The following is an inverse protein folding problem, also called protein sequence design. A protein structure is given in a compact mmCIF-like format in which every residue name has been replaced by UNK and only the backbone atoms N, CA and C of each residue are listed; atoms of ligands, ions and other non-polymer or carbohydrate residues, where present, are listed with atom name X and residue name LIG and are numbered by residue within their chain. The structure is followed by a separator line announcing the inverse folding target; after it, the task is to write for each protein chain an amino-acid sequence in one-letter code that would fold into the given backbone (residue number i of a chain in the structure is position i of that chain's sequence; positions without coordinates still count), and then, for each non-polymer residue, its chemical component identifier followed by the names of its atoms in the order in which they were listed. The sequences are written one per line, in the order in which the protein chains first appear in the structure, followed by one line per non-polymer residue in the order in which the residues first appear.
data_IF_728619094704
#
_entry.id   IF_728619094704
#
_cell.length_a   1.000
_cell.length_b   1.000
_cell.length_c   1.000
_cell.angle_alpha   90.00
_cell.angle_beta   90.00
_cell.angle_gamma   90.00
#
_symmetry.space_group_name_H-M   'P 1'
#
loop_
_entity.id
_entity.type
_entity.pdbx_description
1 polymer ?
#
# COMPACT_ATOMS: atom_id res chain seq x y z
N UNK A 1 4.53 8.35 12.79
CA UNK A 1 3.52 8.75 11.70
C UNK A 1 3.41 9.29 10.34
N UNK A 2 2.97 8.93 9.55
CA UNK A 2 2.74 9.89 8.01
C UNK A 2 1.27 10.35 8.11
N UNK A 3 1.54 11.64 8.06
CA UNK A 3 0.27 12.63 7.78
C UNK A 3 0.72 13.13 6.59
N UNK A 4 -0.76 13.00 6.08
CA UNK A 4 -0.83 13.72 4.71
C UNK A 4 -1.93 15.22 4.69
N UNK A 5 -1.40 15.91 4.09
CA UNK A 5 -2.04 16.93 4.26
C UNK A 5 -2.42 17.77 2.38
N UNK A 6 -3.27 17.50 2.34
CA UNK A 6 -4.28 17.58 1.11
C UNK A 6 -5.13 19.12 0.88
N UNK A 7 -4.45 20.01 -0.19
CA UNK A 7 -5.07 21.10 -0.26
C UNK A 7 -5.59 21.60 -1.69
N UNK A 8 -5.99 22.24 -2.47
CA UNK A 8 -6.45 22.09 -3.51
C UNK A 8 -5.68 22.20 -4.85
N UNK A 9 -3.85 22.27 -4.42
CA UNK A 9 -2.82 22.17 -5.64
C UNK A 9 -1.43 22.04 -4.83
N UNK A 10 -1.47 21.57 -3.55
CA UNK A 10 -0.21 20.97 -2.92
C UNK A 10 0.61 22.78 -2.11
N UNK A 11 0.40 23.70 -3.14
CA UNK A 11 0.82 25.28 -2.41
C UNK A 11 0.81 25.49 -1.08
N UNK A 12 -0.55 25.78 -0.40
CA UNK A 12 -0.79 26.23 0.82
C UNK A 12 -0.59 24.88 2.01
N UNK A 13 -0.50 23.43 1.51
CA UNK A 13 -0.37 22.68 2.51
C UNK A 13 1.31 22.07 2.86
N UNK A 14 2.07 22.65 1.29
CA UNK A 14 3.74 22.44 1.57
C UNK A 14 3.97 23.90 2.63
N UNK A 15 3.17 25.09 2.47
CA UNK A 15 3.77 25.93 3.64
C UNK A 15 3.32 25.51 4.95
N UNK A 16 2.37 25.14 5.12
CA UNK A 16 1.69 24.60 6.91
C UNK A 16 2.68 23.34 6.74
N UNK A 17 3.05 22.61 6.46
CA UNK A 17 3.46 21.72 6.39
C UNK A 17 5.09 22.10 6.89
N UNK A 18 5.78 22.86 6.33
CA UNK A 18 7.33 23.38 6.33
C UNK A 18 7.29 24.27 7.96
N UNK A 19 6.11 25.15 8.07
CA UNK A 19 5.87 26.09 9.48
C UNK A 19 5.93 24.92 10.94
N UNK A 20 5.30 24.00 10.32
CA UNK A 20 4.89 23.17 11.51
C UNK A 20 6.32 22.32 12.04
N UNK A 21 6.89 21.78 10.71
CA UNK A 21 7.92 20.87 10.98
C UNK A 21 9.41 22.11 12.10
N UNK A 22 9.04 23.25 11.24
CA UNK A 22 10.20 24.35 11.46
C UNK A 22 9.55 24.45 13.27
N UNK A 23 8.48 24.53 13.44
CA UNK A 23 8.01 24.67 14.67
C UNK A 23 8.39 23.41 15.77
N UNK A 24 8.29 22.52 15.44
CA UNK A 24 8.20 20.77 16.19
C UNK A 24 9.43 20.62 16.41
N UNK A 25 10.71 21.68 15.56
CA UNK A 25 12.05 21.30 15.33
C UNK A 25 12.81 21.98 16.50
N UNK A 26 12.10 23.01 16.61
CA UNK A 26 12.40 24.42 17.98
C UNK A 26 11.90 23.49 19.42
N UNK A 27 10.63 23.41 19.48
CA UNK A 27 10.27 22.31 20.89
C UNK A 27 11.28 21.23 21.46
N UNK A 28 12.07 20.34 20.09
CA UNK A 28 13.01 19.62 20.75
C UNK A 28 12.32 18.11 21.11
N UNK A 29 10.92 18.01 21.66
CA UNK A 29 10.65 16.93 21.49
C UNK A 29 10.51 15.99 20.72
N UNK A 30 10.20 15.72 19.55
CA UNK A 30 9.34 14.95 18.33
C UNK A 30 10.76 15.46 17.22
N UNK A 31 10.96 14.53 16.46
CA UNK A 31 11.65 14.82 15.11
C UNK A 31 10.74 14.54 14.02
N UNK A 32 10.64 15.48 13.16
CA UNK A 32 9.92 15.99 12.23
C UNK A 32 10.62 16.11 10.91
N UNK A 33 9.96 16.13 9.71
CA UNK A 33 9.91 15.87 8.41
C UNK A 33 9.09 16.46 7.55
N UNK A 34 8.96 17.55 6.41
CA UNK A 34 7.84 17.24 5.25
C UNK A 34 8.58 16.97 4.03
N UNK A 35 7.55 16.47 3.20
CA UNK A 35 8.13 16.34 1.69
C UNK A 35 6.86 16.03 1.14
N UNK A 36 7.13 16.51 -0.60
CA UNK A 36 5.70 16.14 -1.20
C UNK A 36 5.41 14.02 -1.07
N UNK A 37 3.95 14.38 -1.86
CA UNK A 37 3.30 13.01 -1.54
C UNK A 37 4.61 12.10 -2.70
N UNK A 38 5.33 12.19 -3.97
CA UNK A 38 6.22 11.39 -4.67
C UNK A 38 7.47 10.83 -3.91
N UNK A 39 7.80 11.68 -3.22
CA UNK A 39 9.41 11.57 -2.66
C UNK A 39 8.96 10.76 -0.84
N UNK A 40 7.81 10.88 -0.61
CA UNK A 40 7.39 10.31 0.24
C UNK A 40 7.30 8.93 -0.01
N UNK A 41 6.57 8.22 -1.12
CA UNK A 41 6.25 7.09 -1.40
C UNK A 41 7.54 6.38 -1.74
N UNK A 42 8.58 6.95 -2.36
CA UNK A 42 9.73 6.99 -2.91
C UNK A 42 11.13 6.27 -1.46
N UNK A 43 10.66 7.16 -0.84
CA UNK A 43 11.61 7.05 0.99
C UNK A 43 10.89 7.06 1.94
N UNK A 44 9.81 5.98 2.00
CA UNK A 44 8.54 5.36 3.11
C UNK A 44 9.84 4.63 4.43
N UNK A 45 10.45 4.23 3.81
CA UNK A 45 11.51 3.13 5.00
C UNK A 45 12.34 4.32 5.94
N UNK A 46 12.83 4.77 5.02
CA UNK A 46 14.21 6.23 5.43
C UNK A 46 13.51 7.09 6.11
N UNK A 47 12.01 7.79 5.78
CA UNK A 47 11.11 8.73 7.26
C UNK A 47 10.75 7.84 7.97
N UNK A 48 10.10 6.67 7.62
CA UNK A 48 9.71 5.92 8.76
C UNK A 48 10.48 5.44 9.90
N UNK A 49 11.57 5.20 9.69
CA UNK A 49 12.51 4.80 11.05
C UNK A 49 13.32 6.04 10.95
N UNK A 50 13.10 7.11 10.80
CA UNK A 50 14.00 8.49 10.92
C UNK A 50 13.33 9.17 12.23
N UNK A 51 11.96 9.60 11.40
CA UNK A 51 11.31 10.37 12.11
C UNK A 51 10.03 10.07 12.52
N UNK A 52 9.48 10.46 13.61
CA UNK A 52 8.52 10.48 14.32
C UNK A 52 7.14 11.11 14.23
N UNK A 53 7.70 11.90 13.10
CA UNK A 53 6.18 12.57 12.45
C UNK A 53 6.87 13.28 10.72
N UNK A 54 6.30 13.08 9.89
CA UNK A 54 6.50 12.85 8.02
C UNK A 54 5.10 13.67 7.94
N UNK A 55 4.79 14.77 7.54
CA UNK A 55 4.01 15.36 6.82
C UNK A 55 4.61 15.44 5.28
N UNK A 56 4.18 14.99 5.05
CA UNK A 56 3.12 14.85 3.19
C UNK A 56 2.34 16.04 2.69
N UNK A 57 2.50 17.04 2.23
CA UNK A 57 1.74 17.90 1.49
C UNK A 57 1.77 17.39 -0.29
N UNK A 58 0.42 17.59 -0.42
CA UNK A 58 -0.11 17.32 -1.94
C UNK A 58 -1.49 18.15 -2.25
N UNK A 59 -2.10 17.83 -3.77
CA UNK A 59 -3.28 18.67 -4.15
C UNK A 59 -4.37 17.09 -3.77
N UNK A 60 -5.74 17.45 -2.74
CA UNK A 60 -6.66 16.53 -2.00
C UNK A 60 -6.90 15.22 -3.51
N UNK A 61 -7.05 15.90 -4.90
CA UNK A 61 -7.24 15.11 -6.26
C UNK A 61 -6.31 14.30 -6.01
N UNK A 62 -5.08 14.22 -5.61
CA UNK A 62 -4.16 13.05 -5.37
C UNK A 62 -4.87 11.67 -4.95
N UNK A 63 -5.52 11.55 -4.26
CA UNK A 63 -6.40 10.66 -3.97
C UNK A 63 -7.89 10.29 -5.08
N UNK A 64 -7.11 9.40 -5.82
CA UNK A 64 -7.99 9.00 -6.72
C UNK A 64 -8.67 7.09 -6.47
N UNK A 65 -9.44 6.61 -6.86
CA UNK A 65 -9.76 5.07 -7.17
C UNK A 65 -8.04 4.46 -7.60
N UNK A 66 -6.95 5.31 -8.33
CA UNK A 66 -5.79 4.37 -8.84
C UNK A 66 -4.99 4.39 -8.19
N UNK A 67 -5.08 4.94 -6.94
CA UNK A 67 -3.81 5.60 -5.79
C UNK A 67 -4.20 5.78 -4.46
N UNK A 68 -5.59 5.36 -3.74
CA UNK A 68 -6.39 4.96 -2.52
C UNK A 68 -5.59 4.15 -1.91
N UNK A 69 -5.19 2.87 -2.84
CA UNK A 69 -4.84 2.26 -1.70
C UNK A 69 -2.62 2.31 -1.24
N UNK A 70 -2.25 3.03 -2.35
CA UNK A 70 -1.04 3.57 -1.83
C UNK A 70 -1.09 4.68 -0.77
N UNK A 71 -2.14 5.08 -0.94
CA UNK A 71 -2.11 6.29 0.40
C UNK A 71 -2.84 5.45 1.38
N UNK A 72 -3.92 4.56 1.49
CA UNK A 72 -4.30 4.08 2.71
C UNK A 72 -3.44 3.16 3.53
N UNK A 73 -2.22 2.59 2.73
CA UNK A 73 -1.23 2.05 3.20
C UNK A 73 -0.19 2.76 3.72
N UNK A 74 0.53 3.98 3.31
CA UNK A 74 1.18 5.03 4.10
C UNK A 74 0.77 5.89 4.96
N UNK A 75 -0.76 5.86 4.96
CA UNK A 75 -0.71 7.55 5.84
C UNK A 75 -1.65 6.83 6.57
N UNK A 76 -1.05 7.88 8.14
CA UNK A 76 -1.90 7.57 8.77
C UNK A 76 -3.04 8.11 9.03
N UNK A 77 -3.14 9.41 8.62
CA UNK A 77 -3.63 10.30 8.54
C UNK A 77 -4.02 11.25 7.08
N UNK A 78 -4.94 11.58 6.78
CA UNK A 78 -5.24 12.42 5.99
C UNK A 78 -6.04 13.43 6.32
N UNK A 79 -5.26 15.06 6.21
CA UNK A 79 -6.04 16.22 6.71
C UNK A 79 -6.42 17.03 5.38
N UNK A 80 -7.92 17.07 5.16
CA UNK A 80 -8.09 18.06 4.17
C UNK A 80 -8.26 19.36 4.38
N UNK A 81 -7.70 20.36 3.78
CA UNK A 81 -7.52 21.39 3.93
C UNK A 81 -8.74 22.23 3.84
N UNK A 82 -9.31 23.24 4.31
CA UNK A 82 -10.83 23.90 4.66
C UNK A 82 -11.03 24.06 3.23
N UNK A 83 -10.19 24.67 2.01
CA UNK A 83 -10.33 24.89 1.08
C UNK A 83 -10.87 23.78 -0.16
N UNK A 84 -10.90 22.79 0.09
CA UNK A 84 -11.65 21.64 -0.43
C UNK A 84 -12.09 20.82 0.43
N UNK A 85 -12.50 21.01 1.82
CA UNK A 85 -13.14 20.22 2.83
C UNK A 85 -14.85 19.64 2.18
N UNK A 86 -15.45 19.62 1.41
CA UNK A 86 -16.58 19.19 0.45
C UNK A 86 -15.84 18.04 -0.13
N UNK A 87 -14.75 17.25 -0.46
CA UNK A 87 -14.44 16.34 -0.86
C UNK A 87 -13.78 15.44 0.71
N UNK A 88 -14.05 15.75 1.57
CA UNK A 88 -13.70 15.14 2.69
C UNK A 88 -14.63 13.63 2.57
N UNK A 89 -15.78 13.62 2.95
CA UNK A 89 -16.91 12.61 2.69
C UNK A 89 -16.84 11.59 1.31
N UNK A 90 -16.21 12.13 0.34
CA UNK A 90 -15.53 11.50 -0.96
C UNK A 90 -14.36 10.67 -0.20
N UNK A 91 -13.49 11.25 0.19
CA UNK A 91 -12.37 10.81 0.23
C UNK A 91 -12.52 9.64 1.30
N UNK A 92 -13.00 9.90 2.06
CA UNK A 92 -13.51 9.00 3.59
C UNK A 92 -14.17 7.81 3.00
N UNK A 93 -15.27 7.87 1.89
CA UNK A 93 -15.59 6.57 1.03
C UNK A 93 -14.88 5.51 0.49
N UNK A 94 -13.62 6.51 -0.12
CA UNK A 94 -12.32 5.64 -0.97
C UNK A 94 -11.92 5.08 0.39
N UNK A 95 -11.09 6.09 1.09
CA UNK A 95 -10.09 5.20 2.54
C UNK A 95 -10.89 4.04 3.58
N UNK A 96 -12.35 3.71 2.96
CA UNK A 96 -13.09 3.51 3.96
C UNK A 96 -13.03 2.09 5.02
N UNK A 97 -11.70 1.58 3.48
CA UNK A 97 -11.56 -0.15 4.23
C UNK A 97 -9.96 0.13 4.41
N UNK A 98 -9.65 1.01 4.77
CA UNK A 98 -7.90 1.36 5.41
C UNK A 98 -8.16 1.91 7.02
N UNK A 99 -6.48 1.71 7.20
CA UNK A 99 -7.25 2.29 8.83
C UNK A 99 -6.65 3.46 8.96
N UNK A 100 -6.40 4.21 7.37
CA UNK A 100 -6.42 5.77 7.89
C UNK A 100 -7.49 6.55 8.24
N UNK A 101 -6.92 7.58 8.85
CA UNK A 101 -7.91 8.87 9.38
C UNK A 101 -8.27 9.59 8.28
N UNK A 102 -9.48 9.87 7.96
CA UNK A 102 -9.52 11.10 6.91
C UNK A 102 -10.38 12.36 7.79
N UNK A 103 -10.14 13.34 8.08
CA UNK A 103 -10.14 14.26 8.61
C UNK A 103 -10.27 15.64 8.23
N UNK A 104 -11.16 16.78 8.67
CA UNK A 104 -10.80 18.32 8.23
C UNK A 104 -9.91 18.72 9.17
N UNK A 105 -8.62 19.39 8.12
CA UNK A 105 -7.80 20.00 9.32
C UNK A 105 -8.55 21.14 10.05
N UNK A 106 -7.96 21.28 11.61
CA UNK A 106 -9.25 22.34 11.69
C UNK A 106 -8.67 23.69 11.37
N UNK A 107 -9.29 25.13 11.15
CA UNK A 107 -9.52 26.24 10.37
C UNK A 107 -8.78 26.96 11.70
N UNK A 108 -8.57 26.87 12.87
CA UNK A 108 -7.86 27.68 14.00
C UNK A 108 -6.18 27.07 13.52
N UNK A 109 -6.00 25.61 13.09
CA UNK A 109 -4.81 24.88 12.96
C UNK A 109 -3.89 25.59 11.26
N UNK A 110 -4.84 25.37 10.65
CA UNK A 110 -4.52 25.65 8.88
C UNK A 110 -4.52 27.27 8.60
N UNK A 111 -5.41 27.68 8.77
CA UNK A 111 -6.11 29.16 8.19
C UNK A 111 -4.92 30.10 8.64
N UNK A 112 -4.75 30.05 10.08
CA UNK A 112 -3.90 31.20 10.33
C UNK A 112 -2.34 31.07 9.97
N UNK A 113 -2.02 30.42 9.45
CA UNK A 113 -0.43 29.98 8.97
C UNK A 113 0.46 30.22 9.84
N UNK A 114 0.25 30.79 10.80
CA UNK A 114 1.01 30.50 12.19
C UNK A 114 1.37 29.28 13.14
N UNK A 115 2.06 28.25 13.01
CA UNK A 115 2.53 27.29 13.29
C UNK A 115 2.81 27.58 15.05
N UNK A 116 3.44 28.78 15.81
CA UNK A 116 3.02 28.81 17.25
C UNK A 116 2.49 28.73 18.29
N UNK A 117 1.20 29.43 17.52
CA UNK A 117 -0.29 28.94 17.94
C UNK A 117 -0.73 27.95 17.76
N UNK A 118 -0.47 27.24 16.62
CA UNK A 118 -1.22 26.02 16.26
C UNK A 118 -0.81 24.86 16.50
N UNK A 119 0.81 24.78 17.25
CA UNK A 119 1.82 23.77 17.64
C UNK A 119 0.86 22.85 18.73
N UNK A 120 0.85 23.46 19.67
CA UNK A 120 -0.30 22.49 20.75
C UNK A 120 -1.07 21.79 20.10
N UNK A 121 -2.04 22.80 19.50
CA UNK A 121 -3.81 22.57 18.67
C UNK A 121 -3.26 21.41 18.20
N UNK A 122 -2.36 20.97 17.24
CA UNK A 122 -2.20 20.47 16.32
C UNK A 122 -0.96 18.59 16.74
N UNK A 123 -1.08 19.28 18.20
CA UNK A 123 0.17 17.90 19.19
C UNK A 123 -1.05 17.27 19.49
N UNK A 124 -2.17 18.02 20.16
CA UNK A 124 -3.05 17.55 20.87
C UNK A 124 -3.81 16.43 19.47
N UNK A 125 -4.48 17.16 18.58
CA UNK A 125 -5.14 16.67 17.22
C UNK A 125 -4.58 15.26 17.01
N UNK A 126 -3.12 14.69 17.02
CA UNK A 126 -2.36 14.02 16.65
C UNK A 126 -2.08 13.10 17.44
N UNK A 127 -2.42 13.33 18.97
CA UNK A 127 -2.57 12.49 19.90
C UNK A 127 -3.21 11.66 20.17
N UNK A 128 -4.40 12.25 20.10
CA UNK A 128 -6.09 11.53 19.89
C UNK A 128 -6.24 10.83 18.70
N UNK A 129 -5.48 11.27 17.43
CA UNK A 129 -5.62 10.67 15.76
C UNK A 129 -4.85 9.13 16.26
N UNK A 130 -3.55 9.56 16.66
CA UNK A 130 -3.02 8.10 17.03
C UNK A 130 -3.50 7.16 18.11
N UNK A 131 -4.23 7.59 19.28
CA UNK A 131 -5.46 6.53 20.05
C UNK A 131 -6.04 6.17 19.17
N UNK A 132 -7.12 7.04 18.16
CA UNK A 132 -7.60 6.83 17.87
C UNK A 132 -7.48 5.60 16.59
N UNK A 133 -6.72 5.76 15.87
CA UNK A 133 -5.81 4.93 14.75
C UNK A 133 -5.54 3.64 15.50
N UNK A 134 -5.41 3.26 16.73
CA UNK A 134 -4.62 1.88 17.50
C UNK A 134 -6.26 0.92 17.68
N UNK A 135 -6.90 2.16 18.17
CA UNK A 135 -8.62 1.20 18.37
C UNK A 135 -9.32 0.88 16.80
N UNK A 136 -9.31 1.64 15.85
CA UNK A 136 -9.48 1.24 14.61
C UNK A 136 -8.76 -0.05 14.02
N UNK A 137 -7.18 0.15 14.51
CA UNK A 137 -6.72 -0.74 13.86
C UNK A 137 -7.13 -2.09 14.29
N UNK A 138 -7.56 -2.00 15.70
CA UNK A 138 -8.10 -3.26 16.73
C UNK A 138 -9.50 -3.73 15.50
N UNK A 139 -10.27 -2.81 15.54
CA UNK A 139 -11.78 -3.03 15.19
C UNK A 139 -11.69 -3.39 13.59
N UNK A 140 -10.88 -2.68 12.60
CA UNK A 140 -10.87 -3.31 11.10
C UNK A 140 -10.59 -4.69 11.25
N UNK A 141 -11.57 -5.68 11.34
CA UNK A 141 -11.90 -7.09 10.78
C UNK A 141 -10.48 -7.26 9.60
N UNK A 142 -9.77 -7.90 9.65
CA UNK A 142 -8.83 -8.77 9.09
C UNK A 142 -9.70 -8.01 7.17
N UNK A 143 -9.29 -7.13 6.40
CA UNK A 143 -9.60 -6.57 5.54
C UNK A 143 -8.23 -7.46 4.58
N UNK A 144 -8.57 -7.67 3.21
CA UNK A 144 -7.77 -8.03 1.61
C UNK A 144 -6.51 -7.13 2.00
N UNK A 145 -6.13 -6.15 2.82
CA UNK A 145 -5.11 -5.20 3.04
C UNK A 145 -4.22 -6.61 3.54
N UNK A 146 -4.41 -7.88 4.38
CA UNK A 146 -3.18 -8.27 5.48
C UNK A 146 -3.65 -9.92 4.36
N UNK A 147 -5.18 -10.45 4.07
CA UNK A 147 -5.27 -11.51 3.56
C UNK A 147 -4.98 -10.97 1.78
N UNK A 148 -3.65 -11.34 1.68
CA UNK A 148 -3.44 -10.68 0.10
C UNK A 148 -4.05 -12.75 -1.24
N UNK A 149 -5.01 -12.33 -2.13
CA UNK A 149 -5.29 -13.56 -2.79
C UNK A 149 -3.97 -12.85 -3.48
N UNK A 150 -3.08 -14.28 -4.11
CA UNK A 150 -1.98 -14.26 -4.91
C UNK A 150 -2.24 -13.67 -6.25
N UNK A 151 -1.80 -12.78 -6.70
CA UNK A 151 -2.08 -12.53 -8.32
C UNK A 151 -1.04 -12.51 -9.44
N UNK A 152 -1.19 -13.95 -9.99
CA UNK A 152 -0.65 -13.76 -10.99
C UNK A 152 -0.76 -13.69 -12.38
N UNK A 153 -0.02 -13.36 -13.19
CA UNK A 153 0.15 -12.67 -14.34
C UNK A 153 0.27 -13.91 -15.24
N UNK A 154 -0.63 -14.03 -16.50
CA UNK A 154 -0.52 -15.22 -17.03
C UNK A 154 -0.36 -14.54 -18.01
N UNK A 155 1.19 -14.74 -19.11
CA UNK A 155 0.87 -14.00 -20.55
C UNK A 155 1.40 -15.35 -21.51
N UNK A 156 0.30 -15.38 -22.23
CA UNK A 156 1.16 -15.76 -23.54
C UNK A 156 -0.25 -17.62 -23.57
N UNK A 157 -0.95 -17.58 -22.60
CA UNK A 157 -1.96 -19.05 -22.29
C UNK A 157 -3.80 -18.48 -22.42
N UNK A 158 -4.43 -19.24 -22.10
CA UNK A 158 -5.89 -19.26 -21.85
C UNK A 158 -6.03 -20.61 -21.03
N UNK A 159 -7.24 -19.89 -20.03
CA UNK A 159 -7.55 -20.95 -18.76
C UNK A 159 -8.40 -21.90 -19.35
N UNK A 160 -8.60 -21.86 -20.89
CA UNK A 160 -9.36 -23.01 -21.46
C UNK A 160 -8.10 -24.30 -22.45
N UNK A 161 -7.17 -24.02 -21.99
CA UNK A 161 -5.96 -25.16 -22.37
C UNK A 161 -6.23 -25.94 -21.54
N UNK A 162 -5.37 -27.23 -22.20
CA UNK A 162 -5.68 -28.38 -21.29
C UNK A 162 -4.64 -28.75 -20.31
N UNK A 163 -3.17 -27.57 -20.40
CA UNK A 163 -2.42 -27.29 -19.63
C UNK A 163 -3.00 -26.87 -17.99
N UNK A 164 -3.79 -25.71 -18.28
CA UNK A 164 -3.93 -24.85 -17.53
C UNK A 164 -5.41 -25.87 -16.53
N UNK A 165 -5.98 -26.14 -17.18
CA UNK A 165 -7.70 -27.08 -16.64
C UNK A 165 -6.43 -28.49 -16.01
N UNK A 166 -5.98 -29.04 -16.26
CA UNK A 166 -5.06 -30.02 -15.48
C UNK A 166 -4.74 -29.22 -14.29
N UNK A 167 -3.78 -28.21 -13.84
CA UNK A 167 -4.01 -27.39 -12.89
C UNK A 167 -4.60 -27.03 -11.89
N UNK A 168 -6.11 -26.62 -12.32
CA UNK A 168 -7.34 -25.86 -11.95
C UNK A 168 -8.00 -27.22 -11.20
N UNK A 169 -8.23 -28.49 -11.55
CA UNK A 169 -8.22 -29.88 -11.32
C UNK A 169 -7.77 -30.47 -10.24
N UNK A 170 -6.11 -29.94 -9.83
CA UNK A 170 -5.85 -30.35 -8.91
C UNK A 170 -5.85 -29.49 -7.88
N UNK A 171 -5.86 -27.86 -8.14
CA UNK A 171 -6.09 -26.78 -7.12
C UNK A 171 -7.40 -27.00 -6.25
N UNK A 172 -8.75 -27.35 -7.05
CA UNK A 172 -9.87 -27.94 -6.59
C UNK A 172 -9.77 -28.91 -5.79
N UNK A 173 -9.12 -30.40 -6.19
CA UNK A 173 -8.72 -31.19 -5.05
C UNK A 173 -8.23 -30.74 -3.72
N UNK A 174 -6.90 -30.00 -3.85
CA UNK A 174 -6.22 -29.28 -2.92
C UNK A 174 -7.24 -28.37 -1.84
N UNK A 175 -8.78 -27.77 -1.75
CA UNK A 175 -9.61 -27.06 -1.68
C UNK A 175 -8.68 -25.52 -1.92
N UNK A 176 -7.71 -25.05 -2.95
CA UNK A 176 -7.36 -24.27 -2.84
C UNK A 176 -8.21 -23.24 -4.29
N UNK A 177 -8.85 -22.32 -3.31
CA UNK A 177 -9.62 -21.33 -3.80
C UNK A 177 -9.06 -20.03 -4.78
N UNK A 178 -9.38 -20.08 -6.68
CA UNK A 178 -9.06 -19.35 -7.26
C UNK A 178 -9.99 -19.33 -8.42
N UNK A 179 -9.34 -17.75 -9.01
CA UNK A 179 -10.33 -16.92 -10.12
C UNK A 179 -9.34 -17.28 -11.08
N UNK A 180 -10.18 -17.09 -12.57
CA UNK A 180 -9.21 -17.04 -14.01
C UNK A 180 -10.60 -15.78 -14.61
N UNK A 181 -9.61 -14.60 -14.68
CA UNK A 181 -9.80 -13.65 -15.28
C UNK A 181 -8.90 -13.11 -16.72
N UNK A 182 -9.23 -12.39 -17.42
CA UNK A 182 -8.91 -11.76 -18.69
C UNK A 182 -8.09 -10.64 -17.92
N UNK A 183 -6.56 -10.63 -18.37
CA UNK A 183 -5.93 -9.13 -17.62
C UNK A 183 -6.75 -7.77 -18.42
N UNK A 184 -7.15 -7.28 -17.55
CA UNK A 184 -6.93 -5.88 -17.57
C UNK A 184 -6.85 -4.88 -16.66
N UNK A 185 -5.57 -3.74 -17.05
CA UNK A 185 -5.10 -2.74 -15.75
C UNK A 185 -6.83 -2.33 -15.01
N UNK A 186 -7.70 -2.16 -15.64
CA UNK A 186 -8.67 -1.21 -15.22
C UNK A 186 -9.13 -2.44 -14.27
N UNK A 187 -9.49 -3.89 -14.05
CA UNK A 187 -9.86 -5.46 -13.59
C UNK A 187 -8.83 -5.54 -12.49
N UNK A 188 -7.72 -5.47 -12.46
CA UNK A 188 -6.15 -5.47 -11.61
C UNK A 188 -6.62 -4.86 -10.49
N UNK A 189 -7.14 -3.47 -10.88
CA UNK A 189 -7.14 -2.60 -9.23
C UNK A 189 -8.68 -2.41 -8.95
N UNK A 190 -9.67 -2.80 -9.58
CA UNK A 190 -10.95 -3.07 -9.63
C UNK A 190 -11.97 -4.35 -9.01
N UNK A 191 -10.80 -4.72 -8.13
CA UNK A 191 -11.22 -6.38 -7.55
C UNK A 191 -12.24 -6.24 -6.62
N UNK A 192 -13.29 -6.75 -7.39
CA UNK A 192 -14.49 -6.92 -6.09
C UNK A 192 -15.12 -8.40 -6.18
N UNK A 193 -14.21 -9.14 -5.72
CA UNK A 193 -14.87 -10.83 -5.79
C UNK A 193 -16.48 -10.91 -5.25
N UNK A 194 -16.94 -11.71 -5.69
CA UNK A 194 -17.92 -12.28 -5.03
C UNK A 194 -18.52 -13.04 -4.09
N UNK A 195 -16.76 -13.95 -4.15
CA UNK A 195 -16.70 -15.20 -3.19
C UNK A 195 -15.33 -15.04 -2.77
N UNK A 196 -14.92 -15.47 -1.64
CA UNK A 196 -13.22 -15.82 -1.41
C UNK A 196 -12.34 -16.87 -2.38
N UNK A 197 -11.29 -15.76 -2.35
CA UNK A 197 -9.94 -16.08 -3.58
C UNK A 197 -8.90 -15.98 -2.97
N UNK A 198 -8.15 -17.30 -3.02
CA UNK A 198 -6.40 -17.22 -2.41
C UNK A 198 -5.86 -16.52 -3.71
N UNK A 199 -5.91 -17.27 -5.01
CA UNK A 199 -5.52 -16.93 -6.17
C UNK A 199 -6.13 -16.35 -6.99
N UNK A 200 -5.67 -15.37 -7.75
CA UNK A 200 -6.21 -14.85 -8.80
C UNK A 200 -5.23 -14.41 -10.38
N UNK A 201 -5.68 -15.35 -10.95
CA UNK A 201 -5.26 -16.05 -12.60
C UNK A 201 -5.27 -14.77 -13.67
N UNK A 202 -4.94 -14.04 -13.85
CA UNK A 202 -4.71 -12.57 -15.01
C UNK A 202 -3.91 -12.81 -15.97
N UNK A 203 -4.91 -13.56 -16.99
CA UNK A 203 -4.54 -14.17 -18.32
C UNK A 203 -4.25 -12.98 -19.78
N UNK A 204 -3.33 -12.90 -19.92
CA UNK A 204 -3.20 -11.56 -20.97
C UNK A 204 -1.96 -12.30 -21.61
N UNK A 205 -2.17 -11.67 -23.46
CA UNK A 205 -1.10 -11.44 -24.31
C UNK A 205 -0.16 -10.71 -24.11
N UNK A 206 0.89 -10.67 -24.39
CA UNK A 206 2.33 -9.98 -24.26
C UNK A 206 2.16 -8.69 -24.59
N UNK A 207 1.32 -8.70 -25.56
CA UNK A 207 1.08 -7.22 -26.50
C UNK A 207 0.00 -6.37 -25.63
N UNK A 208 -0.41 -6.57 -24.89
CA UNK A 208 -1.52 -6.13 -23.69
C UNK A 208 -0.71 -5.39 -23.02
N UNK A 209 0.52 -5.62 -22.68
CA UNK A 209 1.28 -5.04 -21.27
C UNK A 209 2.27 -3.78 -22.05
N UNK A 210 1.48 -2.05 -22.06
CA UNK A 210 2.59 -1.13 -22.29
C UNK A 210 3.73 -0.89 -21.16
N UNK A 211 4.64 -0.32 -21.80
CA UNK A 211 6.06 0.16 -20.84
C UNK A 211 5.03 1.23 -19.96
N UNK A 212 4.38 1.84 -20.12
CA UNK A 212 4.43 3.13 -19.08
C UNK A 212 3.35 2.57 -17.73
N UNK A 213 2.52 1.39 -18.10
CA UNK A 213 1.65 0.84 -17.27
C UNK A 213 2.48 0.11 -16.23
N UNK A 214 3.82 -0.46 -16.69
CA UNK A 214 4.20 -1.70 -15.93
C UNK A 214 4.77 -1.33 -14.22
N UNK A 215 4.82 0.08 -14.03
CA UNK A 215 5.00 0.61 -12.72
C UNK A 215 3.91 0.36 -11.72
N UNK A 216 2.58 0.25 -12.49
CA UNK A 216 1.34 0.38 -11.89
C UNK A 216 1.25 -1.44 -11.83
N UNK A 217 1.26 -2.22 -12.75
CA UNK A 217 1.26 -3.62 -12.55
C UNK A 217 2.16 -4.34 -12.13
N UNK A 218 3.22 -3.86 -11.67
CA UNK A 218 4.38 -4.82 -10.64
C UNK A 218 4.12 -4.15 -9.27
N UNK A 219 2.98 -3.17 -9.17
CA UNK A 219 2.58 -3.59 -7.46
C UNK A 219 1.50 -4.34 -7.08
N UNK A 220 0.97 -4.70 -8.08
CA UNK A 220 0.00 -5.55 -7.93
C UNK A 220 -0.21 -7.33 -8.01
N UNK A 221 0.89 -7.66 -9.14
CA UNK A 221 1.17 -8.76 -9.01
C UNK A 221 2.45 -9.31 -8.48
N UNK A 222 1.86 -10.52 -8.29
CA UNK A 222 2.70 -11.35 -6.75
C UNK A 222 4.06 -11.86 -8.17
N UNK A 223 3.61 -12.91 -8.94
CA UNK A 223 3.99 -13.36 -9.84
C UNK A 223 3.55 -13.67 -11.17
N UNK A 224 4.83 -13.74 -12.20
CA UNK A 224 4.44 -13.74 -13.72
C UNK A 224 4.68 -15.61 -14.06
N UNK A 225 3.42 -15.70 -14.75
CA UNK A 225 3.46 -17.30 -15.39
C UNK A 225 3.77 -17.09 -17.12
N UNK A 226 4.92 -17.25 -17.51
CA UNK A 226 5.52 -17.10 -19.15
C UNK A 226 4.96 -18.01 -19.92
N UNK A 227 4.25 -18.47 -20.29
CA UNK A 227 3.67 -19.51 -21.34
C UNK A 227 5.17 -19.45 -22.13
N UNK A 228 5.67 -20.62 -22.90
CA UNK A 228 7.10 -20.75 -23.82
C UNK A 228 6.32 -19.82 -24.82
N UNK A 229 5.83 -19.95 -25.44
CA UNK A 229 5.15 -19.29 -27.07
C UNK A 229 5.05 -17.87 -26.38
N UNK A 230 5.19 -17.32 -25.97
CA UNK A 230 5.01 -16.05 -25.59
C UNK A 230 6.46 -15.32 -25.01
N UNK A 231 7.56 -16.25 -24.86
CA UNK A 231 8.76 -15.78 -24.84
C UNK A 231 9.20 -14.71 -25.60
N UNK A 232 9.04 -14.98 -26.68
CA UNK A 232 9.83 -14.52 -28.10
C UNK A 232 8.60 -13.01 -28.25
N UNK A 233 9.50 -12.15 -27.80
CA UNK A 233 9.20 -11.01 -27.69
C UNK A 233 8.28 -10.37 -26.83
N UNK A 234 8.25 -11.11 -25.38
CA UNK A 234 8.29 -10.46 -23.79
C UNK A 234 9.72 -10.49 -23.38
N UNK A 235 10.92 -10.96 -23.79
CA UNK A 235 12.14 -10.77 -23.24
C UNK A 235 12.60 -9.56 -22.85
N UNK A 236 11.91 -8.35 -23.63
CA UNK A 236 12.32 -7.30 -22.89
C UNK A 236 12.01 -6.54 -21.96
N UNK A 237 11.13 -7.37 -21.78
CA UNK A 237 9.51 -6.95 -20.04
C UNK A 237 10.25 -7.50 -19.49
N UNK A 238 10.56 -8.87 -19.26
CA UNK A 238 11.21 -9.63 -17.94
C UNK A 238 12.14 -9.17 -17.09
N UNK A 239 12.86 -7.87 -17.97
CA UNK A 239 14.14 -7.46 -17.47
C UNK A 239 13.08 -6.33 -16.54
N UNK A 240 12.30 -5.95 -17.04
CA UNK A 240 10.91 -4.89 -15.66
C UNK A 240 10.92 -5.91 -14.63
N UNK A 241 9.96 -6.89 -14.92
CA UNK A 241 9.87 -7.63 -13.83
C UNK A 241 10.93 -8.46 -12.80
N UNK A 242 12.36 -8.60 -13.14
CA UNK A 242 13.26 -8.71 -12.58
C UNK A 242 13.70 -7.87 -11.83
N UNK A 243 13.74 -6.20 -12.11
CA UNK A 243 13.86 -5.15 -11.37
C UNK A 243 13.10 -4.68 -10.33
N UNK A 244 12.01 -5.34 -10.64
CA UNK A 244 10.95 -5.05 -9.56
C UNK A 244 11.13 -6.47 -8.81
N UNK A 245 11.97 -7.30 -8.83
CA UNK A 245 12.27 -8.65 -8.11
C UNK A 245 11.16 -9.69 -8.27
N UNK A 246 9.91 -9.91 -8.70
CA UNK A 246 8.95 -10.52 -9.11
C UNK A 246 9.15 -11.50 -9.54
N UNK A 247 8.81 -13.01 -8.76
CA UNK A 247 9.04 -13.94 -8.95
C UNK A 247 8.56 -14.59 -10.60
N UNK A 248 9.04 -14.99 -11.62
CA UNK A 248 9.00 -15.45 -12.40
C UNK A 248 8.88 -16.68 -12.98
N UNK A 249 7.78 -17.54 -13.49
CA UNK A 249 7.87 -19.18 -13.60
C UNK A 249 7.93 -19.07 -15.17
N UNK A 250 8.39 -19.44 -15.80
CA UNK A 250 8.19 -20.05 -17.32
C UNK A 250 8.84 -21.79 -17.48
N UNK A 251 7.62 -22.40 -17.82
CA UNK A 251 7.93 -23.88 -18.43
C UNK A 251 8.04 -24.35 -19.53
N UNK A 252 8.76 -24.81 -20.00
CA UNK A 252 9.17 -25.59 -21.57
C UNK A 252 8.72 -26.18 -22.15
N UNK A 253 8.58 -26.20 -22.81
CA UNK A 253 7.34 -26.02 -24.03
C UNK A 253 7.42 -28.16 -23.69
N UNK A 254 8.20 -28.41 -23.69
CA UNK A 254 8.42 -30.16 -23.31
C UNK A 254 7.37 -29.99 -21.79
N UNK A 255 7.28 -29.74 -20.91
CA UNK A 255 6.70 -29.74 -19.55
C UNK A 255 5.10 -29.29 -19.82
N UNK A 256 4.86 -27.88 -20.36
CA UNK A 256 3.51 -28.11 -21.01
C UNK A 256 2.44 -28.79 -21.93
N UNK A 257 3.70 -29.46 -22.67
CA UNK A 257 2.69 -30.26 -23.28
C UNK A 257 2.85 -32.36 -22.56
N UNK A 258 3.44 -32.49 -21.86
CA UNK A 258 3.19 -33.65 -21.02
C UNK A 258 2.56 -33.78 -19.81
N UNK A 259 2.20 -32.30 -20.03
CA UNK A 259 1.59 -31.84 -18.47
C UNK A 259 1.95 -32.28 -16.86
N UNK A 260 3.60 -32.06 -17.07
CA UNK A 260 4.70 -32.64 -16.01
C UNK A 260 4.86 -31.68 -14.77
N UNK A 261 5.01 -32.64 -13.67
CA UNK A 261 4.87 -32.80 -12.43
C UNK A 261 4.43 -31.98 -11.58
N UNK A 262 3.45 -32.24 -10.45
CA UNK A 262 2.97 -30.98 -9.60
C UNK A 262 3.69 -30.39 -8.95
N UNK A 263 5.47 -30.33 -8.86
CA UNK A 263 6.07 -30.02 -7.73
C UNK A 263 6.39 -28.78 -8.00
N UNK A 264 7.14 -28.37 -9.50
CA UNK A 264 7.34 -27.27 -9.92
C UNK A 264 6.28 -25.93 -10.12
N UNK A 265 5.01 -26.11 -10.17
CA UNK A 265 4.04 -24.89 -10.12
C UNK A 265 3.81 -24.44 -8.94
N UNK A 266 3.50 -25.93 -7.94
CA UNK A 266 3.84 -25.69 -6.39
C UNK A 266 4.89 -24.97 -5.76
N UNK A 267 6.49 -25.24 -5.86
CA UNK A 267 7.44 -24.19 -6.10
C UNK A 267 7.69 -22.91 -6.27
N UNK A 268 6.99 -22.30 -7.37
CA UNK A 268 6.78 -21.03 -8.06
C UNK A 268 5.68 -20.59 -6.95
N UNK A 269 4.89 -21.41 -6.42
CA UNK A 269 3.67 -20.58 -5.76
C UNK A 269 4.41 -20.20 -4.46
N UNK A 270 4.65 -21.07 -3.88
CA UNK A 270 5.20 -20.84 -2.28
C UNK A 270 6.69 -19.89 -2.79
N UNK A 271 7.28 -19.65 -3.99
CA UNK A 271 8.40 -18.20 -4.29
C UNK A 271 6.98 -17.21 -4.16
N UNK A 272 6.49 -17.76 -4.73
CA UNK A 272 5.40 -16.11 -5.01
C UNK A 272 4.82 -16.48 -2.87
N UNK A 273 4.49 -17.03 -2.33
CA UNK A 273 3.82 -16.73 -0.66
C UNK A 273 5.08 -16.47 0.00
N UNK A 274 6.27 -16.33 -0.28
CA UNK A 274 7.40 -16.28 0.63
C UNK A 274 7.79 -14.64 0.17
N UNK A 275 7.83 -14.38 -1.30
CA UNK A 275 7.93 -13.21 -1.96
C UNK A 275 6.98 -11.90 -1.29
N UNK A 276 5.70 -12.51 -1.16
CA UNK A 276 4.50 -11.59 -0.94
C UNK A 276 4.41 -11.48 0.63
N UNK A 277 4.84 -12.58 1.34
CA UNK A 277 5.13 -12.62 3.03
C UNK A 277 6.68 -11.65 3.35
N UNK A 278 7.41 -11.50 2.50
CA UNK A 278 8.37 -10.93 2.64
C UNK A 278 8.58 -9.40 2.24
N UNK A 279 7.18 -9.11 1.05
CA UNK A 279 7.13 -7.30 0.87
C UNK A 279 5.83 -7.23 1.67
N UNK A 280 5.36 -8.12 2.63
CA UNK A 280 4.23 -7.45 3.63
C UNK A 280 4.74 -7.63 4.99
N UNK A 281 5.89 -9.17 5.68
CA UNK A 281 6.55 -8.57 6.97
C UNK A 281 7.42 -7.39 6.70
N UNK A 282 7.43 -6.35 5.94
CA UNK A 282 7.93 -5.44 5.92
C UNK A 282 7.03 -4.16 6.27
N UNK A 283 5.94 -4.56 6.50
CA UNK A 283 4.79 -4.10 7.43
C UNK A 283 5.22 -4.70 8.82
N UNK A 284 5.48 -4.67 9.67
CA UNK A 284 6.23 -5.05 11.09
C UNK A 284 5.17 -5.92 11.93
N UNK A 285 5.33 -7.54 11.91
CA UNK A 285 4.64 -8.09 12.73
C UNK A 285 4.50 -6.92 14.16
N UNK A 286 3.34 -7.20 14.48
CA UNK A 286 2.44 -6.58 15.59
C UNK A 286 3.57 -7.63 16.39
N UNK A 287 3.75 -7.05 18.02
CA UNK A 287 4.27 -7.02 18.87
C UNK A 287 6.20 -7.42 19.00
N UNK A 288 6.51 -6.54 19.03
CA UNK A 288 7.36 -6.12 20.20
C UNK A 288 7.44 -5.41 21.37
N UNK A 289 7.02 -5.91 22.54
CA UNK A 289 7.04 -5.50 23.77
C UNK A 289 8.35 -4.29 23.31
N UNK A 290 7.78 -3.00 23.66
CA UNK A 290 8.53 -1.75 23.69
C UNK A 290 8.39 -1.72 25.21
N UNK A 291 9.66 -2.30 25.90
CA UNK A 291 10.00 -1.86 27.15
C UNK A 291 10.20 -0.72 27.15
N UNK A 292 9.44 0.14 27.60
CA UNK A 292 9.19 1.44 27.20
C UNK A 292 10.43 2.12 28.50
N UNK A 293 11.55 2.69 27.76
CA UNK A 293 12.56 3.78 28.08
C UNK A 293 12.18 4.13 29.57
N UNK A 294 12.51 4.00 30.63
CA UNK A 294 11.97 4.94 31.96
C UNK A 294 12.20 6.57 31.65
N UNK A 295 10.80 6.57 31.78
CA UNK A 295 10.93 8.55 31.67
C UNK A 295 11.89 9.03 32.82
N UNK A 296 13.09 9.33 32.20
CA UNK A 296 13.73 10.55 33.37
C UNK A 296 12.57 11.61 33.55
N UNK A 297 11.94 11.38 34.88
CA UNK A 297 11.47 12.56 35.87
C UNK A 297 12.33 13.78 35.56
N UNK A 298 11.72 14.96 35.17
CA UNK A 298 12.39 16.04 35.42
C UNK A 298 11.43 17.28 35.95
N UNK A 299 11.81 17.04 37.37
CA UNK A 299 10.82 18.06 38.14
C UNK A 299 10.22 17.30 39.33
N UNK A 300 10.33 16.51 40.17
CA UNK A 300 8.92 16.01 41.41
C UNK A 300 7.93 17.73 41.72
N UNK A 301 7.21 18.11 40.78
CA UNK A 301 5.96 18.43 40.93
C UNK A 301 5.10 18.37 40.23
N UNK A 302 3.76 17.69 40.53
CA UNK A 302 2.62 18.08 41.12
C UNK A 302 2.46 17.08 42.48
N UNK A 303 2.27 18.14 44.07
CA UNK A 303 1.00 17.58 45.12
C UNK A 303 0.39 18.42 44.41
N UNK A 304 -0.96 17.82 45.24
CA UNK A 304 -2.20 18.80 45.70
C UNK A 304 -3.81 18.18 45.08
N UNK A 305 -4.32 17.08 46.19
CA UNK A 305 -5.68 17.03 45.77
C UNK A 305 -5.89 15.96 44.86
#
# INVERSE_FOLDING_TARGET
MFIYVGCSGGGTSSMFCQKMVKEIAKQGNLSAVFTDATTAFLKRREYGNTYDLVFVYGGIGMITQNTVDDFGRLFDVVFVAPQVRFLTESIQKLLKNFPTIVKDIPMKIFGKMNAYDAYDLLLEELIFLDEKRAYQSDMVTVTKAQDKDIEILVVGGSSQENYFKKQFSQWEKQEILFSTERFSLIGLYDFQPQEDVCLRLLFCNGGQIKEEEIAQLTRRIDGVWLMPAAYLGFEKKLKWFEEYQIPVFSPSFEEVKDSFEKDLVTDFLLTVEQYTAAATQKSVALHENVQLKPRKSFLNIISWG
#
